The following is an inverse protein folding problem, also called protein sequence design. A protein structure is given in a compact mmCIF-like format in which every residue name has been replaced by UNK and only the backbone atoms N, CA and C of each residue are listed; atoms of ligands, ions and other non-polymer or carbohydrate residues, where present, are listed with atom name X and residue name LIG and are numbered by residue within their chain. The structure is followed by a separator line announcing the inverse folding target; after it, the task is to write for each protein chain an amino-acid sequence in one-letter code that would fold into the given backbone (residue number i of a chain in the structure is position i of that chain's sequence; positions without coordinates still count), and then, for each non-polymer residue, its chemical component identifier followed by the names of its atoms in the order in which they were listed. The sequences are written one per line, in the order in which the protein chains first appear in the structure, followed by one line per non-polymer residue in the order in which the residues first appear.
data_IF_157179493456
#
_entry.id   IF_157179493456
#
_cell.length_a   1.000
_cell.length_b   1.000
_cell.length_c   1.000
_cell.angle_alpha   90.00
_cell.angle_beta   90.00
_cell.angle_gamma   90.00
#
_symmetry.space_group_name_H-M   'P 1'
#
loop_
_entity.id
_entity.type
_entity.pdbx_description
1 polymer ?
#
# COMPACT_ATOMS: atom_id res chain seq x y z
N UNK A 1 -3.71 -19.40 -3.61
CA UNK A 1 -3.14 -18.92 -4.58
C UNK A 1 -2.12 -17.49 -3.56
N UNK A 2 -3.59 -16.81 -3.01
CA UNK A 2 -2.93 -15.46 -2.58
C UNK A 2 -1.81 -15.66 -1.46
N UNK A 3 -2.32 -16.56 -0.43
CA UNK A 3 -1.07 -17.24 0.54
C UNK A 3 0.19 -17.98 0.08
N UNK A 4 0.17 -18.46 -0.66
CA UNK A 4 1.48 -18.72 -1.73
C UNK A 4 2.25 -17.85 -2.57
N UNK A 5 1.89 -16.34 -2.68
CA UNK A 5 2.31 -15.39 -2.79
C UNK A 5 2.88 -14.94 -2.36
N UNK A 6 2.03 -14.22 -1.07
CA UNK A 6 2.20 -13.42 0.26
C UNK A 6 3.41 -14.17 0.66
N UNK A 7 3.70 -15.44 1.16
CA UNK A 7 4.76 -16.29 1.63
C UNK A 7 6.09 -16.21 0.29
N UNK A 8 5.65 -15.89 -0.88
CA UNK A 8 7.46 -15.71 -1.68
C UNK A 8 7.71 -14.50 -1.29
N UNK A 9 6.87 -13.54 -1.47
CA UNK A 9 7.01 -11.91 -1.09
C UNK A 9 7.59 -11.93 0.09
N UNK A 10 7.56 -12.47 1.93
CA UNK A 10 8.25 -12.61 2.73
C UNK A 10 9.66 -13.36 2.76
N UNK A 11 9.30 -14.63 2.01
CA UNK A 11 10.69 -15.59 2.20
C UNK A 11 11.74 -14.78 1.37
N UNK A 12 11.31 -13.94 0.24
CA UNK A 12 12.34 -13.15 -0.88
C UNK A 12 12.90 -11.88 -0.09
N UNK A 13 12.17 -11.34 0.64
CA UNK A 13 12.48 -10.05 1.35
C UNK A 13 13.45 -10.40 2.54
N UNK A 14 13.07 -11.10 3.35
CA UNK A 14 14.05 -12.04 4.53
C UNK A 14 15.42 -11.80 3.73
N UNK A 15 15.38 -12.84 2.43
CA UNK A 15 16.55 -13.45 2.16
C UNK A 15 17.42 -12.23 1.44
N UNK A 16 16.72 -10.82 0.66
CA UNK A 16 17.47 -9.77 0.96
C UNK A 16 17.83 -8.55 1.92
N UNK A 17 16.97 -8.91 2.91
CA UNK A 17 17.20 -8.18 4.03
C UNK A 17 16.67 -7.10 4.16
N UNK A 18 15.30 -7.25 2.93
CA UNK A 18 14.52 -5.72 2.68
C UNK A 18 13.39 -5.70 3.58
N UNK A 19 12.54 -4.95 3.44
CA UNK A 19 11.49 -3.95 4.43
C UNK A 19 10.66 -3.79 3.58
N UNK A 20 9.54 -3.98 3.94
CA UNK A 20 8.24 -3.61 3.09
C UNK A 20 6.94 -2.69 4.03
N UNK A 21 6.18 -1.82 3.09
CA UNK A 21 5.14 -1.09 4.12
C UNK A 21 3.71 -1.09 2.97
N UNK A 22 2.99 -1.14 3.33
CA UNK A 22 1.85 -0.62 2.21
C UNK A 22 0.17 0.45 2.60
N UNK A 23 0.44 1.06 1.73
CA UNK A 23 -0.94 1.96 1.60
C UNK A 23 -1.80 1.33 0.83
N UNK A 24 -3.33 1.28 1.66
CA UNK A 24 -4.38 0.40 1.08
C UNK A 24 -5.67 1.23 0.99
N UNK A 25 -6.23 1.70 -0.60
CA UNK A 25 -7.84 2.15 -0.21
C UNK A 25 -8.30 0.87 -0.34
N UNK A 26 -8.99 0.89 -1.17
CA UNK A 26 -9.90 -0.10 -2.15
C UNK A 26 -9.84 -1.83 -1.26
N UNK A 27 -8.49 -2.03 -0.99
CA UNK A 27 -8.39 -3.57 -0.08
C UNK A 27 -8.32 -3.52 1.07
N UNK A 28 -8.41 -2.71 1.47
CA UNK A 28 -9.05 -2.28 3.55
C UNK A 28 -7.85 -2.79 4.59
N UNK A 29 -6.63 -3.05 4.12
CA UNK A 29 -5.85 -3.85 5.27
C UNK A 29 -5.47 -5.60 4.50
N UNK A 30 -6.41 -5.52 3.53
CA UNK A 30 -6.20 -6.80 3.16
C UNK A 30 -4.73 -7.18 2.84
N UNK A 31 -3.95 -6.81 1.74
CA UNK A 31 -2.43 -6.64 1.79
C UNK A 31 -2.00 -6.87 3.20
N UNK A 32 -1.87 -6.04 3.91
CA UNK A 32 -1.13 -6.57 5.20
C UNK A 32 -1.51 -7.39 6.10
N UNK A 33 -2.95 -8.34 6.31
CA UNK A 33 -3.44 -9.18 6.26
C UNK A 33 -2.38 -10.33 6.12
N UNK A 34 -2.61 -10.58 4.33
CA UNK A 34 -2.40 -11.43 4.06
C UNK A 34 -0.61 -11.65 3.61
N UNK A 35 0.19 -10.38 4.17
CA UNK A 35 1.39 -10.52 4.30
C UNK A 35 1.50 -11.20 6.17
N UNK A 36 0.98 -10.46 6.93
CA UNK A 36 1.10 -10.83 8.20
C UNK A 36 0.78 -12.12 8.80
N UNK A 37 0.13 -12.83 7.60
CA UNK A 37 -0.58 -14.19 8.02
C UNK A 37 1.29 -15.52 7.79
N UNK A 38 1.90 -14.84 7.51
CA UNK A 38 2.96 -15.42 7.08
C UNK A 38 3.87 -15.71 7.75
N UNK A 39 4.55 -16.63 8.70
CA UNK A 39 5.43 -16.95 9.78
C UNK A 39 6.59 -15.82 9.41
N UNK A 40 6.79 -15.23 9.96
CA UNK A 40 8.45 -14.45 10.00
C UNK A 40 8.17 -13.34 9.88
N UNK A 41 6.63 -12.71 9.12
CA UNK A 41 6.63 -11.50 8.22
C UNK A 41 7.18 -10.34 8.95
N UNK A 42 7.18 -10.57 10.43
CA UNK A 42 7.83 -8.89 11.50
C UNK A 42 9.33 -8.92 11.39
N UNK A 43 9.82 -9.80 10.32
CA UNK A 43 11.22 -9.62 10.27
C UNK A 43 11.06 -8.74 8.90
N UNK A 44 10.22 -8.44 8.15
CA UNK A 44 10.49 -7.86 6.43
C UNK A 44 8.89 -7.06 6.80
N UNK A 45 7.93 -7.06 7.34
CA UNK A 45 7.18 -5.98 7.11
C UNK A 45 6.81 -5.08 8.52
N UNK A 46 6.80 -3.57 7.98
CA UNK A 46 7.18 -2.79 8.66
C UNK A 46 6.15 -1.76 9.07
N UNK A 47 4.87 -2.31 8.45
CA UNK A 47 3.69 -2.29 9.01
C UNK A 47 2.43 -1.62 7.73
N UNK A 48 1.31 -0.99 8.06
CA UNK A 48 0.73 -0.53 6.90
C UNK A 48 -0.67 0.27 7.42
N UNK A 49 -0.99 1.08 6.30
CA UNK A 49 -2.00 2.47 6.72
C UNK A 49 -3.25 1.96 5.57
N UNK A 50 -4.32 2.30 6.06
CA UNK A 50 -5.60 1.97 5.16
C UNK A 50 -5.98 3.78 4.84
N UNK A 51 -5.88 4.22 3.85
CA UNK A 51 -6.24 5.68 3.27
C UNK A 51 -7.36 5.76 2.20
N UNK A 52 -8.53 5.46 2.38
CA UNK A 52 -9.63 4.99 2.04
C UNK A 52 -10.14 6.26 0.88
N UNK A 53 -9.92 7.52 1.90
CA UNK A 53 -10.86 8.67 1.39
C UNK A 53 -9.78 9.90 0.85
N UNK A 54 -9.90 10.78 -0.25
CA UNK A 54 -8.63 11.60 0.06
C UNK A 54 -8.23 12.33 0.85
N UNK A 55 -9.17 12.78 1.67
CA UNK A 55 -8.70 13.41 3.10
C UNK A 55 -7.55 12.53 3.54
N UNK A 56 -8.11 11.08 4.15
CA UNK A 56 -7.16 10.58 4.80
C UNK A 56 -5.80 10.37 3.99
N UNK A 57 -5.97 10.42 2.80
CA UNK A 57 -4.41 10.04 1.60
C UNK A 57 -3.74 11.46 2.00
N UNK A 58 -4.15 12.86 2.03
CA UNK A 58 -3.64 13.98 1.63
C UNK A 58 -3.28 13.74 3.33
N UNK A 59 -4.16 13.62 4.16
CA UNK A 59 -3.87 14.06 6.04
C UNK A 59 -3.08 13.00 6.59
N UNK A 60 -2.49 11.70 5.91
CA UNK A 60 -1.83 11.08 6.69
C UNK A 60 -0.77 10.16 5.96
N UNK A 61 -0.55 10.78 4.58
CA UNK A 61 0.21 10.08 3.52
C UNK A 61 0.78 11.59 3.15
N UNK A 62 0.33 12.57 3.35
CA UNK A 62 0.24 13.95 2.75
C UNK A 62 0.80 13.60 0.93
N UNK A 63 -0.32 13.09 0.34
CA UNK A 63 -0.85 13.14 -0.89
C UNK A 63 -0.79 14.77 -1.25
N UNK A 64 -0.79 14.68 -2.64
CA UNK A 64 -0.70 16.26 -3.18
C UNK A 64 -2.12 16.47 -3.26
N UNK A 65 -3.01 17.37 -2.60
CA UNK A 65 -4.17 17.60 -3.57
C UNK A 65 -4.32 17.92 -4.59
N UNK A 66 -3.60 18.80 -5.43
CA UNK A 66 -3.51 18.92 -7.00
C UNK A 66 -3.70 18.05 -7.54
N UNK A 67 -2.79 17.05 -7.04
CA UNK A 67 -2.36 15.61 -8.18
C UNK A 67 -3.88 14.63 -7.75
N UNK A 68 -4.13 14.24 -6.88
CA UNK A 68 -5.99 13.92 -6.80
C UNK A 68 -7.08 15.17 -7.66
N UNK A 69 -6.78 16.26 -7.58
CA UNK A 69 -7.64 17.09 -8.34
C UNK A 69 -7.21 16.57 -10.03
N UNK A 70 -5.66 16.65 -10.36
CA UNK A 70 -6.00 16.97 -11.77
C UNK A 70 -5.86 15.08 -12.43
N UNK A 71 -5.81 14.03 -11.65
CA UNK A 71 -5.48 12.66 -11.89
C UNK A 71 -6.94 11.75 -11.57
N UNK A 72 -7.44 12.05 -10.90
CA UNK A 72 -8.10 11.73 -9.91
C UNK A 72 -7.24 10.46 -8.35
N UNK A 73 -8.41 10.30 -7.33
CA UNK A 73 -7.45 9.37 -6.49
C UNK A 73 -7.20 8.05 -6.93
N UNK A 74 -7.84 7.79 -8.22
CA UNK A 74 -8.16 6.22 -9.14
C UNK A 74 -6.80 6.59 -9.91
N UNK A 75 -5.45 7.02 -9.78
CA UNK A 75 -4.63 6.76 -11.08
C UNK A 75 -3.34 6.59 -10.60
N UNK A 76 -2.37 6.29 -11.63
CA UNK A 76 -1.60 5.97 -11.46
C UNK A 76 -0.19 6.82 -10.62
N UNK A 77 -0.41 7.94 -11.08
CA UNK A 77 0.01 9.54 -10.48
C UNK A 77 -0.05 9.25 -8.84
N UNK A 78 -1.29 9.01 -8.13
CA UNK A 78 -1.71 8.84 -7.02
C UNK A 78 -1.79 7.50 -6.28
N UNK A 79 -1.33 6.59 -7.28
CA UNK A 79 -0.58 5.38 -6.56
C UNK A 79 0.40 5.17 -6.25
N UNK A 80 1.54 6.15 -7.14
CA UNK A 80 3.15 5.71 -7.42
C UNK A 80 3.23 7.08 -5.60
N UNK A 81 2.83 7.79 -5.68
CA UNK A 81 2.77 9.12 -4.47
C UNK A 81 2.77 8.45 -3.27
N UNK A 82 1.22 7.56 -3.38
CA UNK A 82 1.01 6.59 -1.72
C UNK A 82 2.16 5.45 -1.48
N UNK A 83 2.97 5.05 -2.32
CA UNK A 83 3.58 4.23 -2.30
C UNK A 83 4.95 4.84 -1.89
N UNK A 84 5.46 5.54 -2.73
CA UNK A 84 6.73 6.37 -1.99
C UNK A 84 6.65 7.09 -0.93
N UNK A 85 5.25 7.59 -0.61
CA UNK A 85 5.30 8.49 1.16
C UNK A 85 5.16 7.51 2.05
N UNK A 86 4.08 5.73 1.38
CA UNK A 86 4.71 5.14 3.10
C UNK A 86 5.33 4.56 3.18
N UNK A 87 6.73 4.57 1.91
CA UNK A 87 7.80 3.74 1.92
C UNK A 87 8.74 4.73 2.90
N UNK A 88 8.33 6.19 2.84
CA UNK A 88 9.32 7.29 3.72
C UNK A 88 8.64 7.09 4.96
N UNK A 89 7.16 7.35 5.31
CA UNK A 89 7.12 7.21 6.83
C UNK A 89 6.99 6.41 7.31
N UNK A 90 7.53 4.98 7.06
CA UNK A 90 7.36 4.35 7.74
C UNK A 90 9.25 3.07 7.83
N UNK A 91 9.69 4.38 6.69
CA UNK A 91 11.03 3.90 6.90
C UNK A 91 11.08 2.37 6.60
N UNK A 92 10.62 1.96 5.30
CA UNK A 92 11.04 1.05 4.12
C UNK A 92 11.80 0.66 3.45
N UNK A 93 12.36 -0.72 3.06
CA UNK A 93 13.09 -0.41 1.60
C UNK A 93 12.05 -0.46 0.57
N UNK A 94 10.54 -0.73 0.67
CA UNK A 94 9.88 -0.69 -0.42
C UNK A 94 8.42 0.25 0.16
N UNK A 95 7.54 0.65 -0.48
CA UNK A 95 6.79 1.03 -0.35
C UNK A 95 5.77 0.41 -1.45
N UNK A 96 4.41 -0.16 -1.18
CA UNK A 96 3.22 -0.45 -2.15
C UNK A 96 2.04 0.02 -1.37
N UNK A 97 1.56 0.43 -2.71
CA UNK A 97 -0.23 0.94 -2.35
C UNK A 97 -1.03 0.26 -3.17
N UNK A 98 -2.21 0.74 -3.20
CA UNK A 98 -3.07 0.16 -3.81
C UNK A 98 -4.76 1.43 -3.59
N UNK A 99 -4.89 1.67 -4.69
CA UNK A 99 -5.85 2.59 -5.52
C UNK A 99 -6.87 2.30 -6.47
N UNK A 100 -8.34 2.09 -6.28
CA UNK A 100 -9.36 1.77 -7.31
C UNK A 100 -10.25 1.72 -6.60
N UNK A 101 -11.48 1.52 -7.93
CA UNK A 101 -12.81 1.25 -7.40
C UNK A 101 -13.32 0.01 -7.09
N UNK A 102 -13.96 -0.28 -6.02
CA UNK A 102 -14.50 -1.24 -6.18
C UNK A 102 -15.80 -2.03 -6.47
N UNK A 103 -16.34 -0.98 -7.11
CA UNK A 103 -17.97 -1.45 -7.51
C UNK A 103 -18.95 -1.18 -7.10
N UNK A 104 -20.51 -1.05 -7.53
CA UNK A 104 -20.31 -1.30 -8.59
C UNK A 104 -20.31 -0.46 -9.72
N UNK A 105 -20.54 0.79 -9.24
CA UNK A 105 -20.55 2.18 -10.23
C UNK A 105 -18.74 2.17 -10.75
N UNK A 106 -18.68 2.64 -12.16
CA UNK A 106 -17.23 2.65 -12.54
C UNK A 106 -16.94 4.30 -12.09
N UNK A 107 -16.05 4.44 -11.79
CA UNK A 107 -14.94 5.67 -11.93
C UNK A 107 -15.23 6.37 -13.07
N UNK A 108 -16.55 7.42 -12.94
CA UNK A 108 -16.31 8.77 -14.16
C UNK A 108 -14.98 8.91 -14.78
#
# INVERSE_FOLDING_TARGET
MEKELAKNVVTLLGQKNLTISVAESLTGGLVAKNLTDISGSSKVFKGGIVVYTDEIKTKTLKVDPALIQEFSSISKQVAQDMALKVRLLMNSDIGVSTTGVAGPEKSA
#
